data_IF_077355359702
#
_entry.id   IF_077355359702
#
_cell.length_a   1.000
_cell.length_b   1.000
_cell.length_c   1.000
_cell.angle_alpha   90.00
_cell.angle_beta   90.00
_cell.angle_gamma   90.00
#
_symmetry.space_group_name_H-M   'P 1'
#
loop_
_entity.id
_entity.type
_entity.pdbx_description
1 polymer ?
#
# COMPACT_ATOMS: atom_id res chain seq x y z
N UNK A 1 8.53 -16.26 27.21
CA UNK A 1 7.46 -15.79 26.94
C UNK A 1 7.24 -14.80 25.08
N UNK A 2 6.50 -15.53 24.40
CA UNK A 2 6.28 -14.79 23.19
C UNK A 2 5.54 -13.81 23.34
N UNK A 3 6.49 -12.11 23.04
CA UNK A 3 5.50 -10.89 22.89
C UNK A 3 4.48 -10.99 21.99
N UNK A 4 3.37 -10.86 22.69
CA UNK A 4 2.26 -11.34 21.98
C UNK A 4 1.80 -10.17 20.59
N UNK A 5 2.10 -10.49 19.49
CA UNK A 5 1.83 -9.79 18.14
C UNK A 5 0.22 -9.70 17.78
N UNK A 6 -0.30 -8.42 17.88
CA UNK A 6 -1.78 -8.41 17.33
C UNK A 6 -2.37 -8.37 16.18
N UNK A 7 -1.43 -7.86 15.33
CA UNK A 7 -1.27 -7.69 14.11
C UNK A 7 -0.05 -7.90 13.12
N UNK A 8 -0.24 -8.60 11.95
CA UNK A 8 1.05 -8.95 10.49
C UNK A 8 0.65 -7.55 9.93
N UNK A 9 1.59 -7.24 9.26
CA UNK A 9 1.78 -6.11 8.14
C UNK A 9 3.20 -6.95 6.65
N UNK A 10 1.86 -6.92 5.91
CA UNK A 10 2.60 -7.51 4.23
C UNK A 10 3.06 -6.62 3.37
N UNK A 11 4.25 -6.44 2.80
CA UNK A 11 4.91 -5.65 2.17
C UNK A 11 4.52 -6.04 0.53
N UNK A 12 3.83 -5.57 -0.55
CA UNK A 12 4.28 -5.70 -1.84
C UNK A 12 4.16 -4.26 -2.65
N UNK A 13 4.67 -4.33 -3.71
CA UNK A 13 5.63 -3.44 -4.74
C UNK A 13 4.42 -3.44 -6.07
N UNK A 14 4.36 -1.64 -6.56
CA UNK A 14 3.24 -1.42 -7.72
C UNK A 14 4.13 -1.46 -8.96
N UNK A 15 5.83 -1.66 -8.64
CA UNK A 15 6.91 -1.97 -9.57
C UNK A 15 7.50 -3.21 -9.67
N UNK A 16 7.65 -3.95 -10.99
CA UNK A 16 8.19 -5.05 -10.87
C UNK A 16 9.96 -5.08 -10.42
N UNK A 17 10.88 -4.23 -11.22
CA UNK A 17 11.86 -3.91 -10.57
C UNK A 17 12.42 -3.31 -9.66
N UNK A 18 11.56 -2.48 -8.88
CA UNK A 18 11.68 -2.75 -6.99
C UNK A 18 10.77 -3.93 -6.31
N UNK A 19 10.25 -4.49 -6.57
CA UNK A 19 10.27 -5.96 -6.17
C UNK A 19 11.50 -7.13 -6.25
N UNK A 20 11.95 -6.90 -7.42
CA UNK A 20 13.12 -7.99 -7.82
C UNK A 20 14.18 -7.59 -7.30
N UNK A 21 14.38 -5.91 -7.50
CA UNK A 21 15.83 -5.01 -6.46
C UNK A 21 15.70 -5.27 -4.87
N UNK A 22 14.58 -5.04 -4.36
CA UNK A 22 14.32 -5.71 -2.59
C UNK A 22 14.22 -6.56 -2.07
N UNK A 23 13.45 -7.60 -3.04
CA UNK A 23 12.77 -8.90 -2.12
C UNK A 23 12.83 -9.91 -3.48
N UNK A 24 14.38 -9.78 -4.26
CA UNK A 24 14.73 -10.86 -5.23
C UNK A 24 13.70 -11.75 -6.10
N UNK A 25 12.47 -10.96 -6.07
CA UNK A 25 11.35 -12.12 -6.99
C UNK A 25 10.56 -10.94 -7.44
N UNK A 26 9.34 -11.52 -8.54
CA UNK A 26 8.64 -10.67 -8.75
C UNK A 26 7.27 -10.46 -8.51
N UNK A 27 6.23 -9.56 -8.62
CA UNK A 27 5.27 -9.21 -7.36
C UNK A 27 4.41 -10.10 -7.44
N UNK A 28 3.89 -11.45 -8.57
CA UNK A 28 3.12 -12.34 -8.41
C UNK A 28 3.79 -13.41 -7.57
N UNK A 29 4.92 -13.85 -7.55
CA UNK A 29 5.63 -14.91 -6.56
C UNK A 29 5.69 -14.02 -5.02
N UNK A 30 5.70 -12.65 -5.06
CA UNK A 30 5.72 -12.22 -3.74
C UNK A 30 3.84 -12.47 -3.32
N UNK A 31 3.26 -12.14 -3.49
CA UNK A 31 1.68 -12.47 -3.37
C UNK A 31 1.87 -13.93 -3.13
N UNK A 32 2.20 -14.75 -3.78
CA UNK A 32 2.05 -16.00 -4.05
C UNK A 32 2.32 -16.19 -2.24
N UNK A 33 4.04 -16.07 -1.61
CA UNK A 33 4.41 -15.93 -0.54
C UNK A 33 3.16 -15.64 0.61
N UNK A 34 3.02 -14.46 0.22
CA UNK A 34 2.26 -13.95 1.08
C UNK A 34 0.78 -14.32 1.67
N UNK A 35 -0.09 -15.81 0.81
CA UNK A 35 -0.93 -16.43 1.09
C UNK A 35 -1.09 -16.78 2.37
N UNK A 36 0.02 -17.94 2.15
CA UNK A 36 0.38 -18.51 3.11
C UNK A 36 0.85 -18.03 4.53
N UNK A 37 1.42 -16.56 4.66
CA UNK A 37 1.51 -16.21 5.46
C UNK A 37 0.14 -15.44 6.56
N UNK A 38 -0.74 -14.81 5.45
CA UNK A 38 -1.85 -14.74 5.76
C UNK A 38 -2.98 -15.26 6.38
N UNK A 39 -2.58 -16.40 5.62
CA UNK A 39 -3.30 -17.81 6.28
C UNK A 39 -2.64 -18.44 7.66
N UNK A 40 -1.78 -18.46 7.69
CA UNK A 40 -1.11 -19.14 9.06
C UNK A 40 -1.35 -17.95 10.41
N UNK A 41 -1.47 -16.58 9.72
CA UNK A 41 -1.92 -15.74 10.42
C UNK A 41 -3.14 -15.59 10.98
N UNK A 42 -4.19 -16.06 10.23
CA UNK A 42 -5.78 -16.28 10.50
C UNK A 42 -5.72 -17.19 11.50
N UNK A 43 -5.39 -17.97 10.78
CA UNK A 43 -5.10 -20.04 11.84
C UNK A 43 -4.96 -19.64 13.83
N UNK A 44 -4.13 -17.98 13.51
CA UNK A 44 -3.51 -17.92 14.60
C UNK A 44 -4.76 -16.82 15.69
N UNK A 45 -5.86 -16.45 15.09
CA UNK A 45 -6.55 -15.03 15.00
C UNK A 45 -5.47 -13.95 15.06
N UNK A 46 -4.70 -13.34 14.26
CA UNK A 46 -4.22 -12.32 14.30
C UNK A 46 -4.79 -11.35 12.88
N UNK A 47 -4.59 -10.42 12.63
CA UNK A 47 -5.32 -8.98 11.93
C UNK A 47 -4.26 -8.90 10.32
N UNK A 48 -4.28 -9.14 9.46
CA UNK A 48 -3.06 -8.40 8.71
C UNK A 48 -3.78 -7.33 7.70
N UNK A 49 -3.03 -6.40 8.05
CA UNK A 49 -2.48 -5.55 6.70
C UNK A 49 -1.72 -5.37 5.79
N UNK A 50 -2.12 -5.12 4.63
CA UNK A 50 -1.55 -5.12 3.08
C UNK A 50 -0.50 -3.63 3.07
N UNK A 51 0.22 -3.64 2.99
CA UNK A 51 0.80 -2.38 1.85
C UNK A 51 1.51 -2.48 0.26
N UNK A 52 1.26 -1.36 -0.25
CA UNK A 52 1.63 -1.64 -1.83
C UNK A 52 2.73 -0.14 -2.00
N UNK A 53 4.08 -0.64 -1.95
CA UNK A 53 5.33 0.39 -2.15
C UNK A 53 5.03 0.94 -3.69
N UNK A 54 5.53 1.77 -4.08
CA UNK A 54 5.71 2.68 -5.34
C UNK A 54 4.37 2.67 -6.13
N UNK A 55 3.16 3.22 -5.13
CA UNK A 55 2.07 3.31 -6.04
C UNK A 55 1.83 4.25 -6.64
N UNK A 56 2.29 5.35 -6.82
CA UNK A 56 2.58 6.74 -7.65
C UNK A 56 3.56 7.00 -8.10
N UNK A 57 4.69 6.19 -8.31
CA UNK A 57 6.18 6.55 -8.74
C UNK A 57 6.97 5.64 -8.29
N UNK A 58 8.03 4.61 -8.72
CA UNK A 58 8.66 4.06 -8.93
C UNK A 58 10.63 5.07 -9.30
N UNK A 59 11.53 4.32 -8.27
CA UNK A 59 13.03 5.28 -8.70
C UNK A 59 13.71 4.54 -10.12
N UNK A 60 12.96 3.29 -10.44
CA UNK A 60 13.52 2.43 -11.37
C UNK A 60 12.14 2.37 -12.79
N UNK A 61 11.56 2.45 -12.66
CA UNK A 61 10.65 2.64 -13.94
C UNK A 61 10.02 3.85 -13.90
N UNK A 62 9.92 4.88 -13.01
CA UNK A 62 9.45 6.04 -13.06
C UNK A 62 7.96 5.81 -12.69
N UNK A 63 6.92 6.87 -13.37
CA UNK A 63 5.56 6.80 -13.46
C UNK A 63 4.62 5.62 -13.08
N UNK A 64 3.90 4.95 -12.04
CA UNK A 64 3.42 3.99 -11.81
C UNK A 64 2.13 4.54 -12.18
N UNK A 65 1.21 3.76 -13.35
CA UNK A 65 -0.40 3.96 -13.17
C UNK A 65 -1.11 3.44 -12.28
N UNK A 66 -2.38 3.99 -12.52
CA UNK A 66 -3.56 3.62 -11.34
C UNK A 66 -3.72 2.01 -11.23
N UNK A 67 -3.99 1.69 -12.93
CA UNK A 67 -4.26 0.52 -13.22
C UNK A 67 -3.76 -0.41 -12.92
N UNK A 68 -2.28 -0.06 -12.38
CA UNK A 68 -1.62 -1.59 -12.58
C UNK A 68 -1.53 -1.66 -10.80
N UNK A 69 -2.46 -0.35 -9.85
CA UNK A 69 -2.56 -0.86 -8.14
C UNK A 69 -3.59 -1.63 -8.12
N UNK A 70 -4.83 -1.48 -9.01
CA UNK A 70 -5.84 -1.73 -8.43
C UNK A 70 -5.62 -3.14 -8.21
N UNK A 71 -5.71 -3.93 -9.36
CA UNK A 71 -5.38 -5.74 -9.17
C UNK A 71 -4.18 -5.98 -7.71
N UNK A 72 -3.41 -5.06 -7.08
CA UNK A 72 -2.74 -5.88 -6.19
C UNK A 72 -3.81 -5.40 -4.70
N UNK A 73 -4.60 -4.12 -4.60
CA UNK A 73 -5.06 -3.79 -3.86
C UNK A 73 -6.25 -5.19 -3.87
N UNK A 74 -7.03 -5.47 -4.80
CA UNK A 74 -8.03 -6.37 -4.66
C UNK A 74 -7.29 -7.84 -4.43
N UNK A 75 -5.93 -8.27 -4.88
CA UNK A 75 -5.56 -9.36 -4.17
C UNK A 75 -5.36 -9.57 -2.91
N UNK A 76 -4.93 -8.22 -2.42
CA UNK A 76 -4.46 -8.86 -0.82
C UNK A 76 -5.57 -8.21 -0.26
N UNK A 77 -7.09 -7.42 -0.79
CA UNK A 77 -8.19 -7.61 -0.14
C UNK A 77 -8.68 -9.31 0.28
N UNK A 78 -8.57 -9.59 -1.32
CA UNK A 78 -8.97 -11.50 -1.41
C UNK A 78 -8.40 -12.30 -0.62
N UNK A 79 -7.23 -12.01 0.02
CA UNK A 79 -6.15 -12.78 0.69
C UNK A 79 -6.95 -12.39 2.47
N UNK A 80 -7.70 -11.71 2.40
CA UNK A 80 -8.13 -11.39 3.54
C UNK A 80 -7.30 -10.28 4.67
N UNK A 81 -6.39 -9.05 3.70
CA UNK A 81 -5.68 -8.08 4.30
C UNK A 81 -7.31 -7.38 4.90
N UNK A 82 -7.67 -6.87 5.95
CA UNK A 82 -8.58 -5.68 6.27
C UNK A 82 -8.38 -4.06 5.76
N UNK A 83 -7.18 -3.80 5.66
CA UNK A 83 -7.01 -2.73 5.05
C UNK A 83 -5.47 -2.82 4.37
N UNK A 84 -5.83 -1.89 3.42
CA UNK A 84 -4.15 -1.83 2.34
C UNK A 84 -3.78 -0.65 2.40
N UNK A 85 -2.83 -0.20 3.26
CA UNK A 85 -2.04 1.36 2.99
C UNK A 85 -1.24 1.08 1.20
N UNK A 86 -1.39 2.39 0.91
CA UNK A 86 -0.93 3.04 -0.65
C UNK A 86 0.07 3.60 -0.10
N UNK A 87 1.65 3.38 -0.59
CA UNK A 87 2.72 4.10 -0.29
C UNK A 87 3.21 4.83 -1.58
N UNK A 88 3.28 6.19 -1.14
CA UNK A 88 4.73 6.86 -1.73
C UNK A 88 5.67 6.80 -1.24
N UNK A 89 6.31 6.01 -1.89
CA UNK A 89 7.66 5.07 -1.22
C UNK A 89 8.89 6.60 -1.50
N UNK A 90 8.80 6.95 -2.31
CA UNK A 90 9.78 7.69 -2.70
C UNK A 90 9.38 9.55 -2.48
N UNK A 91 8.41 9.74 -2.48
CA UNK A 91 7.84 11.28 -2.26
C UNK A 91 7.26 12.05 -3.23
N UNK A 92 7.55 11.32 -4.88
CA UNK A 92 7.35 12.24 -5.97
C UNK A 92 5.61 12.43 -6.00
N UNK A 93 5.13 11.84 -4.98
CA UNK A 93 3.75 11.75 -5.52
C UNK A 93 2.84 13.42 -5.54
N UNK A 94 2.16 13.30 -6.38
CA UNK A 94 1.12 15.36 -5.70
C UNK A 94 -0.03 14.75 -5.89
N UNK A 95 -0.81 15.93 -5.08
CA UNK A 95 -2.21 15.49 -4.80
C UNK A 95 -3.07 14.89 -6.20
N UNK A 96 -2.61 14.88 -7.81
CA UNK A 96 -3.37 15.23 -8.79
C UNK A 96 -3.24 13.32 -8.73
N UNK A 97 -1.96 12.91 -8.51
CA UNK A 97 -1.74 11.52 -8.66
C UNK A 97 -2.14 10.88 -7.68
N UNK A 98 -2.26 11.37 -6.10
CA UNK A 98 -3.05 10.94 -5.15
C UNK A 98 -4.78 10.43 -5.51
N UNK A 99 -5.30 12.15 -5.94
CA UNK A 99 -6.91 12.07 -6.63
C UNK A 99 -6.62 10.45 -7.64
N UNK A 100 -5.87 10.79 -9.29
CA UNK A 100 -5.89 9.47 -10.05
C UNK A 100 -5.63 8.05 -9.54
N UNK A 101 -5.32 7.75 -8.71
CA UNK A 101 -4.83 6.58 -7.95
C UNK A 101 -6.14 6.41 -7.40
N UNK A 102 -6.54 6.99 -6.20
CA UNK A 102 -7.45 6.76 -5.61
C UNK A 102 -9.28 6.75 -5.89
N UNK A 103 -9.49 7.53 -7.32
CA UNK A 103 -10.34 7.60 -7.74
C UNK A 103 -10.58 6.43 -8.84
N UNK A 104 -9.53 5.72 -9.10
CA UNK A 104 -9.02 4.43 -10.24
C UNK A 104 -9.00 3.80 -8.96
N UNK A 105 -8.91 3.33 -8.03
CA UNK A 105 -9.27 2.05 -6.87
C UNK A 105 -10.83 2.39 -6.74
N UNK A 106 -11.70 3.30 -6.18
CA UNK A 106 -12.41 3.27 -6.02
C UNK A 106 -13.55 3.23 -6.96
N UNK A 107 -12.94 3.73 -8.50
CA UNK A 107 -14.51 3.37 -9.76
C UNK A 107 -14.22 2.03 -10.02
N UNK A 108 -13.07 0.69 -9.20
CA UNK A 108 -13.55 -0.76 -8.92
C UNK A 108 -13.82 -1.15 -7.76
N UNK A 109 -14.86 0.05 -7.13
CA UNK A 109 -15.84 -0.65 -5.77
C UNK A 109 -14.98 -1.27 -4.79
N UNK A 110 -13.41 -0.50 -4.28
CA UNK A 110 -13.00 -1.00 -3.87
C UNK A 110 -13.41 0.42 -2.78
N UNK A 111 -13.91 0.28 -1.33
CA UNK A 111 -13.89 1.53 -0.50
C UNK A 111 -13.13 1.96 0.02
N UNK A 112 -13.64 3.52 0.73
CA UNK A 112 -11.91 3.95 1.04
C UNK A 112 -11.71 3.35 2.79
N UNK A 113 -12.51 3.09 3.35
CA UNK A 113 -12.57 2.46 4.49
C UNK A 113 -11.81 0.96 4.43
N UNK A 114 -11.21 0.79 3.35
CA UNK A 114 -10.25 -0.36 3.19
C UNK A 114 -8.81 0.04 3.10
N UNK A 115 -8.38 1.21 2.73
CA UNK A 115 -7.29 1.98 2.79
C UNK A 115 -7.11 2.53 3.70
N UNK A 116 -5.21 2.85 3.40
CA UNK A 116 -4.83 3.99 3.91
C UNK A 116 -3.35 4.64 3.09
N UNK A 117 -3.42 5.58 3.94
CA UNK A 117 -2.34 6.85 2.64
C UNK A 117 -0.82 6.58 3.53
N UNK A 118 0.06 6.17 2.81
CA UNK A 118 1.46 6.52 3.56
C UNK A 118 2.29 7.33 2.33
N UNK A 119 2.36 8.61 2.72
CA UNK A 119 2.65 9.80 2.09
C UNK A 119 4.56 9.81 2.38
N UNK A 120 5.46 9.51 1.76
CA UNK A 120 7.07 10.57 2.51
C UNK A 120 6.93 11.88 1.67
N UNK A 121 7.81 12.91 2.68
CA UNK A 121 7.57 14.18 2.79
C UNK A 121 9.20 14.54 2.05
N UNK A 122 9.46 13.42 1.27
CA UNK A 122 10.67 13.69 0.67
C UNK A 122 10.74 14.38 -0.30
N UNK A 123 9.69 15.50 -1.23
CA UNK A 123 9.99 16.21 -2.02
C UNK A 123 8.74 17.63 -1.16
N UNK A 124 8.42 17.46 0.21
CA UNK A 124 7.63 18.71 0.34
C UNK A 124 6.06 18.43 0.14
N UNK A 125 5.51 16.91 -0.51
CA UNK A 125 4.01 17.07 -0.81
C UNK A 125 3.35 16.21 0.13
N UNK A 126 4.30 15.96 1.10
CA UNK A 126 2.80 14.40 2.18
C UNK A 126 1.69 15.22 2.33
N UNK A 127 1.62 16.49 3.57
CA UNK A 127 0.84 16.94 3.92
C UNK A 127 -0.82 17.42 2.60
N UNK A 128 0.28 17.67 1.52
CA UNK A 128 -0.51 17.92 0.22
C UNK A 128 -1.50 16.91 0.00
N UNK A 129 -0.47 15.82 -0.16
CA UNK A 129 -1.09 14.69 -0.79
C UNK A 129 -2.15 13.70 0.32
N UNK A 130 -2.11 13.87 1.60
CA UNK A 130 -2.55 13.65 3.00
C UNK A 130 -3.91 14.43 2.43
N UNK A 131 -3.78 15.59 2.42
CA UNK A 131 -5.32 16.44 2.67
C UNK A 131 -5.97 16.05 1.18
N UNK A 132 -5.75 15.44 -0.01
CA UNK A 132 -6.44 14.98 -1.03
C UNK A 132 -6.72 13.48 -0.66
N UNK A 133 -6.12 12.75 0.17
CA UNK A 133 -6.99 12.07 0.43
C UNK A 133 -7.54 12.00 1.10
N UNK A 134 -7.77 12.94 2.26
CA UNK A 134 -9.06 13.15 3.29
C UNK A 134 -10.39 13.24 2.34
N UNK A 135 -9.55 14.33 1.95
CA UNK A 135 -11.16 14.98 0.70
C UNK A 135 -11.82 13.19 -0.36
N UNK A 136 -11.21 12.62 -0.48
CA UNK A 136 -11.49 11.26 -1.03
C UNK A 136 -12.10 10.10 -0.13
N UNK A 137 -12.00 10.88 1.36
CA UNK A 137 -12.69 9.46 2.30
C UNK A 137 -11.90 8.81 2.79
N UNK A 138 -10.36 8.98 2.75
CA UNK A 138 -9.61 8.30 3.47
C UNK A 138 -9.39 8.35 4.76
N UNK A 139 -9.13 7.56 5.66
CA UNK A 139 -9.60 7.99 7.18
C UNK A 139 -8.44 7.19 7.80
N UNK A 140 -7.39 6.70 7.50
CA UNK A 140 -6.03 5.80 7.90
C UNK A 140 -5.14 6.45 7.13
N UNK A 141 -4.01 7.49 8.07
CA UNK A 141 -2.73 7.71 7.62
C UNK A 141 -2.10 7.23 8.19
N UNK A 142 -0.88 7.03 7.54
CA UNK A 142 0.29 6.47 8.03
C UNK A 142 1.63 7.79 8.21
N UNK A 143 1.98 7.57 9.32
CA UNK A 143 2.84 9.10 9.53
C UNK A 143 4.17 8.39 10.42
N UNK A 144 4.84 8.99 10.65
CA UNK A 144 6.62 9.01 11.55
C UNK A 144 6.68 9.75 12.67
N UNK A 145 6.64 9.70 13.68
CA UNK A 145 6.87 10.83 15.09
C UNK A 145 8.11 11.77 14.84
N UNK A 146 8.35 12.45 14.53
CA UNK A 146 9.25 13.55 13.86
C UNK A 146 9.96 13.24 12.76
N UNK A 147 9.45 12.60 11.88
CA UNK A 147 9.51 12.08 10.64
C UNK A 147 10.95 11.65 10.62
N UNK A 148 11.07 10.36 11.57
CA UNK A 148 11.84 9.27 11.59
C UNK A 148 11.88 8.25 10.48
#
# INVERSE_FOLDING_TARGET
GKKGVDEVAIFSAASETFSKKNINCSIETSLQRFNDVVKIAHEKNLSVRGSISCTVGCPYEGKIKPSQVVPLVEKLLDMGCYEVALADTIGVGTPKSIYDLLKEIQSNGIPSNKLAIHCHDTYGQAIANITQALDMGIRCIDSSVAGL
#
